data_IF_319911898008
#
_entry.id   IF_319911898008
#
_cell.length_a   1.000
_cell.length_b   1.000
_cell.length_c   1.000
_cell.angle_alpha   90.00
_cell.angle_beta   90.00
_cell.angle_gamma   90.00
#
_symmetry.space_group_name_H-M   'P 1'
#
loop_
_entity.id
_entity.type
_entity.pdbx_description
1 polymer ?
#
# COMPACT_ATOMS: atom_id res chain seq x y z
N UNK A 1 18.76 -16.89 -17.94
CA UNK A 1 17.39 -16.07 -17.95
C UNK A 1 16.30 -16.87 -18.05
N UNK A 2 16.17 -17.96 -18.23
CA UNK A 2 15.10 -19.02 -18.29
C UNK A 2 14.70 -19.03 -16.84
N UNK A 3 15.37 -19.24 -15.78
CA UNK A 3 15.04 -19.68 -14.37
C UNK A 3 13.94 -18.49 -13.85
N UNK A 4 13.90 -17.15 -14.15
CA UNK A 4 13.22 -16.29 -14.23
C UNK A 4 11.48 -16.58 -14.20
N UNK A 5 12.04 -17.19 -15.37
CA UNK A 5 10.05 -17.75 -16.00
C UNK A 5 9.60 -18.68 -15.83
N UNK A 6 10.53 -19.65 -14.63
CA UNK A 6 10.17 -20.77 -14.06
C UNK A 6 9.00 -21.11 -12.89
N UNK A 7 7.81 -21.81 -13.59
CA UNK A 7 6.94 -21.42 -11.77
C UNK A 7 7.35 -22.31 -10.95
N UNK A 8 7.08 -22.17 -9.81
CA UNK A 8 7.00 -23.28 -8.68
C UNK A 8 5.92 -23.68 -8.20
N UNK A 9 5.74 -24.15 -7.04
CA UNK A 9 4.43 -24.48 -6.47
C UNK A 9 3.34 -23.69 -6.02
N UNK A 10 3.23 -22.36 -6.13
CA UNK A 10 2.64 -21.61 -6.12
C UNK A 10 1.86 -21.09 -7.53
N UNK A 11 2.41 -21.56 -8.57
CA UNK A 11 2.19 -21.24 -9.78
C UNK A 11 2.92 -19.82 -10.30
N UNK A 12 3.33 -19.37 -9.38
CA UNK A 12 3.57 -17.88 -9.79
C UNK A 12 5.59 -18.06 -10.57
N UNK A 13 5.77 -17.17 -11.37
CA UNK A 13 7.59 -17.04 -11.18
C UNK A 13 8.23 -15.85 -10.74
N UNK A 14 9.51 -15.27 -11.02
CA UNK A 14 10.26 -14.25 -10.70
C UNK A 14 9.65 -13.06 -11.23
N UNK A 15 9.06 -13.83 -12.86
CA UNK A 15 8.62 -12.85 -13.65
C UNK A 15 7.38 -12.43 -13.61
N UNK A 16 6.46 -13.10 -12.60
CA UNK A 16 4.42 -12.57 -12.09
C UNK A 16 4.48 -11.43 -11.57
N UNK A 17 4.20 -10.19 -11.71
CA UNK A 17 3.52 -9.00 -11.80
C UNK A 17 2.57 -9.55 -10.49
N UNK A 18 2.93 -8.44 -9.75
CA UNK A 18 2.27 -7.54 -8.01
C UNK A 18 0.30 -8.24 -8.66
N UNK A 19 0.06 -7.72 -9.65
CA UNK A 19 -1.59 -7.84 -10.19
C UNK A 19 -1.46 -9.63 -10.63
N UNK A 20 -1.21 -9.60 -11.26
CA UNK A 20 -1.13 -11.25 -12.09
C UNK A 20 -1.29 -12.25 -10.82
N UNK A 21 0.06 -12.17 -9.39
CA UNK A 21 -0.33 -12.83 -8.63
C UNK A 21 -1.41 -12.76 -7.69
N UNK A 22 -2.54 -11.01 -7.62
CA UNK A 22 -3.48 -10.47 -6.71
C UNK A 22 -4.80 -11.26 -7.40
N UNK A 23 -4.04 -11.50 -9.09
CA UNK A 23 -5.85 -11.65 -9.45
C UNK A 23 -7.02 -12.53 -8.90
N UNK A 24 -7.95 -12.05 -8.35
CA UNK A 24 -9.01 -12.57 -8.11
C UNK A 24 -9.23 -12.23 -6.33
N UNK A 25 -8.74 -11.56 -6.08
CA UNK A 25 -8.33 -10.87 -4.47
C UNK A 25 -8.87 -10.09 -3.94
N UNK A 26 -10.50 -9.85 -3.13
CA UNK A 26 -11.26 -9.31 -3.32
C UNK A 26 -11.06 -8.75 -1.43
N UNK A 27 -10.62 -7.15 -1.05
CA UNK A 27 -10.33 -6.95 -0.36
C UNK A 27 -10.93 -5.59 0.21
N UNK A 28 -11.77 -5.40 -0.29
CA UNK A 28 -12.83 -4.71 -0.19
C UNK A 28 -13.10 -4.20 1.45
N UNK A 29 -13.09 -4.82 2.42
CA UNK A 29 -13.38 -4.96 3.74
C UNK A 29 -12.00 -4.84 4.70
N UNK A 30 -10.92 -4.80 3.90
CA UNK A 30 -9.58 -4.77 4.32
C UNK A 30 -9.07 -3.25 4.50
N UNK A 31 -8.03 -3.26 5.35
CA UNK A 31 -7.66 -1.65 5.69
C UNK A 31 -5.71 -2.12 5.87
N UNK A 32 -4.96 -1.52 4.69
CA UNK A 32 -3.60 -1.61 5.13
C UNK A 32 -2.68 -0.48 5.56
N UNK A 33 -1.79 -0.27 6.41
CA UNK A 33 -1.07 0.55 6.71
C UNK A 33 0.39 0.09 5.95
N UNK A 34 0.90 1.08 4.94
CA UNK A 34 1.84 0.94 4.41
C UNK A 34 3.10 2.27 4.40
N UNK A 35 4.06 1.84 5.18
CA UNK A 35 5.15 2.43 5.22
C UNK A 35 5.72 2.88 3.91
N UNK A 36 6.73 3.58 3.89
CA UNK A 36 7.22 3.98 2.79
C UNK A 36 6.84 3.87 1.76
N UNK A 37 5.66 4.02 1.12
CA UNK A 37 4.67 3.72 0.22
C UNK A 37 4.91 5.34 -0.52
N UNK A 38 6.22 6.20 -0.17
CA UNK A 38 6.64 7.64 -1.33
C UNK A 38 6.93 7.02 -2.25
N UNK A 39 7.70 5.55 -2.17
CA UNK A 39 8.75 5.64 -3.08
C UNK A 39 8.73 4.00 -3.53
N UNK A 40 9.56 3.41 -4.92
CA UNK A 40 9.56 2.03 -4.96
C UNK A 40 9.06 1.33 -4.80
N UNK A 41 9.03 -0.11 -3.81
CA UNK A 41 7.74 -1.32 -4.03
C UNK A 41 6.76 -1.00 -3.29
N UNK A 42 7.59 0.19 -2.46
CA UNK A 42 5.52 0.77 -1.20
C UNK A 42 4.93 1.13 -2.32
N UNK A 43 5.05 1.99 -3.32
CA UNK A 43 3.97 2.70 -4.49
C UNK A 43 3.10 1.54 -4.83
N UNK A 44 4.20 0.83 -5.37
CA UNK A 44 3.63 -0.61 -6.34
C UNK A 44 2.33 -1.56 -5.19
N UNK A 45 2.80 -1.75 -4.27
CA UNK A 45 2.10 -2.33 -3.28
C UNK A 45 0.56 -1.95 -2.84
N UNK A 46 0.73 0.09 -2.32
CA UNK A 46 -0.01 0.76 -1.94
C UNK A 46 -1.18 0.45 -3.39
N UNK A 47 -0.16 0.83 -5.10
CA UNK A 47 -1.18 0.83 -6.07
C UNK A 47 -2.17 -0.98 -6.14
N UNK A 48 -1.20 -1.78 -5.89
CA UNK A 48 -2.34 -3.26 -6.17
C UNK A 48 -3.07 -3.57 -5.21
N UNK A 49 -3.04 -3.46 -4.06
CA UNK A 49 -3.61 -3.60 -2.99
C UNK A 49 -4.98 -2.37 -3.24
N UNK A 50 -4.71 -1.44 -3.74
CA UNK A 50 -5.80 -0.26 -3.77
C UNK A 50 -6.59 -1.02 -4.90
N UNK A 51 -6.01 -1.52 -5.95
CA UNK A 51 -7.01 -1.91 -7.15
C UNK A 51 -7.74 -3.23 -6.62
N UNK A 52 -7.34 -3.83 -5.43
CA UNK A 52 -8.01 -5.25 -4.64
C UNK A 52 -9.03 -4.47 -3.85
N UNK A 53 -9.36 -3.22 -3.38
CA UNK A 53 -10.19 -2.63 -3.25
C UNK A 53 -9.80 -2.19 -1.87
N UNK A 54 -8.66 -2.80 -1.22
CA UNK A 54 -8.07 -2.08 0.29
C UNK A 54 -8.12 -1.08 0.14
N UNK A 55 -8.38 -0.84 1.81
CA UNK A 55 -8.13 0.63 1.80
C UNK A 55 -6.78 0.93 2.60
N UNK A 56 -6.06 1.77 1.57
CA UNK A 56 -5.04 2.15 2.00
C UNK A 56 -4.23 3.13 2.83
N UNK A 57 -3.59 3.63 4.05
CA UNK A 57 -2.95 4.24 4.95
C UNK A 57 -1.65 4.17 4.38
N UNK A 58 -1.32 6.11 4.07
CA UNK A 58 0.34 5.89 3.89
C UNK A 58 0.80 7.07 4.55
N UNK A 59 1.72 6.12 5.61
CA UNK A 59 2.46 6.88 6.29
C UNK A 59 3.56 7.48 5.78
N UNK A 60 3.68 8.79 5.61
CA UNK A 60 4.55 9.12 4.65
C UNK A 60 5.69 10.54 5.64
N UNK A 61 6.96 10.49 5.37
CA UNK A 61 7.79 11.32 5.72
C UNK A 61 7.74 12.94 5.20
N UNK A 62 7.14 13.33 4.19
CA UNK A 62 6.75 14.08 2.80
C UNK A 62 5.43 14.02 2.63
N UNK A 63 4.09 14.95 3.11
CA UNK A 63 2.86 14.50 3.26
C UNK A 63 2.63 15.15 1.20
N UNK A 64 3.70 15.99 0.63
CA UNK A 64 3.69 16.81 -0.54
C UNK A 64 3.68 15.36 -1.38
N UNK A 65 4.89 14.58 -1.32
CA UNK A 65 5.52 13.17 -2.28
C UNK A 65 4.38 12.48 -1.78
N UNK A 66 4.08 11.78 -0.88
CA UNK A 66 2.49 11.04 -0.77
C UNK A 66 1.27 11.56 -1.23
N UNK A 67 0.83 12.94 -1.40
CA UNK A 67 -0.02 13.33 -2.13
C UNK A 67 -0.08 12.60 -3.81
N UNK A 68 1.50 13.18 -4.22
CA UNK A 68 1.45 13.29 -5.72
C UNK A 68 1.21 11.59 -6.19
N UNK A 69 2.08 10.65 -5.07
CA UNK A 69 2.16 9.17 -5.30
C UNK A 69 0.34 8.73 -5.11
N UNK A 70 -0.42 9.09 -4.63
CA UNK A 70 -1.83 8.92 -4.25
C UNK A 70 -2.92 9.22 -5.43
N UNK A 71 -2.56 10.58 -5.99
CA UNK A 71 -3.36 11.03 -7.28
C UNK A 71 -2.41 9.89 -8.52
N UNK A 72 -1.26 9.86 -8.82
CA UNK A 72 -0.97 9.13 -9.77
C UNK A 72 -1.25 7.31 -9.23
N UNK A 73 -2.12 7.22 -8.33
CA UNK A 73 -2.59 5.83 -8.01
C UNK A 73 -4.23 5.82 -8.49
N UNK A 74 -4.75 6.75 -7.96
CA UNK A 74 -6.18 7.17 -8.08
C UNK A 74 -6.46 7.32 -9.71
N UNK A 75 -5.72 8.09 -10.57
CA UNK A 75 -5.39 8.22 -12.30
C UNK A 75 -5.18 6.98 -12.60
N UNK A 76 -4.93 5.49 -12.01
CA UNK A 76 -4.65 4.14 -12.73
C UNK A 76 -5.69 3.70 -11.98
N UNK A 77 -6.09 3.61 -10.87
CA UNK A 77 -7.35 2.70 -10.34
C UNK A 77 -8.35 3.63 -9.68
N UNK A 78 -9.38 4.04 -10.67
CA UNK A 78 -10.35 4.98 -10.37
C UNK A 78 -11.42 3.84 -9.24
N UNK A 79 -11.80 4.95 -8.45
CA UNK A 79 -12.18 4.66 -6.57
C UNK A 79 -10.92 4.13 -6.12
N UNK A 80 -9.90 4.12 -5.58
CA UNK A 80 -9.35 3.75 -4.55
C UNK A 80 -9.21 4.66 -3.69
N UNK A 81 -9.37 4.01 -2.61
CA UNK A 81 -9.35 4.87 -0.76
C UNK A 81 -8.02 4.82 -0.39
N UNK A 82 -7.58 6.12 -0.64
CA UNK A 82 -6.06 6.11 -0.11
C UNK A 82 -6.03 7.36 0.66
N UNK A 83 -5.80 7.45 1.91
CA UNK A 83 -5.50 8.54 2.92
C UNK A 83 -3.90 8.49 3.00
N UNK A 84 -3.39 9.44 3.08
CA UNK A 84 -1.96 10.06 2.88
C UNK A 84 -2.04 10.63 4.75
N UNK A 85 -0.95 10.51 5.68
CA UNK A 85 -0.77 10.69 7.18
C UNK A 85 0.64 11.00 7.25
N UNK A 86 0.97 12.50 8.03
CA UNK A 86 2.56 12.07 8.16
C UNK A 86 3.02 11.46 9.36
N UNK A 87 4.22 10.78 8.75
CA UNK A 87 4.83 10.37 9.79
C UNK A 87 6.36 9.97 9.58
N UNK A 88 7.06 10.00 10.69
CA UNK A 88 8.42 10.00 10.91
C UNK A 88 8.95 8.74 11.58
N UNK A 89 9.23 7.53 11.41
CA UNK A 89 9.97 6.94 11.90
C UNK A 89 10.87 6.58 12.75
N UNK A 90 11.92 7.47 12.55
CA UNK A 90 12.97 8.17 13.55
C UNK A 90 12.37 8.90 14.34
N UNK A 91 11.18 8.98 15.09
CA UNK A 91 10.99 9.95 16.19
C UNK A 91 9.39 8.90 16.58
N UNK A 92 9.91 8.52 17.42
CA UNK A 92 8.45 8.20 18.47
C UNK A 92 7.51 9.00 18.83
N UNK A 93 7.76 9.97 18.79
CA UNK A 93 6.93 11.23 19.20
C UNK A 93 5.78 11.18 17.95
N UNK A 94 6.63 11.32 16.64
CA UNK A 94 5.88 11.16 15.49
C UNK A 94 4.66 10.24 15.31
N UNK A 95 5.52 8.56 15.56
CA UNK A 95 4.97 7.53 15.30
C UNK A 95 3.65 7.50 16.28
N UNK A 96 3.47 7.74 17.40
CA UNK A 96 2.29 8.48 18.54
C UNK A 96 1.26 9.40 18.17
N UNK A 97 1.46 10.16 17.62
CA UNK A 97 0.75 11.05 16.62
C UNK A 97 0.16 10.39 15.32
N UNK A 98 0.88 9.38 14.69
CA UNK A 98 0.18 9.12 13.75
C UNK A 98 -0.65 7.76 14.11
N UNK A 99 0.03 7.45 14.76
CA UNK A 99 -1.27 6.16 15.68
C UNK A 99 -2.37 6.95 16.21
N UNK A 100 -2.37 8.04 17.00
CA UNK A 100 -3.53 8.63 17.41
C UNK A 100 -4.73 9.28 16.45
N UNK A 101 -4.20 9.81 15.27
CA UNK A 101 -4.95 10.12 13.91
C UNK A 101 -4.94 9.03 13.15
N UNK A 102 -4.36 7.90 12.76
CA UNK A 102 -5.26 6.13 12.32
C UNK A 102 -6.36 5.80 13.22
N UNK A 103 -5.91 5.62 14.58
CA UNK A 103 -7.51 5.45 15.58
C UNK A 103 -8.82 6.62 15.35
N UNK A 104 -8.48 8.08 15.15
CA UNK A 104 -9.48 8.55 14.86
C UNK A 104 -10.32 8.31 13.23
N UNK A 105 -9.62 8.04 12.31
CA UNK A 105 -10.27 7.45 11.38
C UNK A 105 -11.07 6.12 11.32
N UNK A 106 -11.31 5.62 12.82
CA UNK A 106 -12.09 4.29 13.19
C UNK A 106 -12.15 2.96 11.85
N UNK A 107 -10.73 2.92 11.54
CA UNK A 107 -10.63 2.14 10.66
C UNK A 107 -10.39 0.44 11.23
N UNK A 108 -10.72 -0.37 10.80
CA UNK A 108 -9.55 -1.96 11.26
C UNK A 108 -8.16 -1.80 11.29
N UNK A 109 -7.51 -2.16 11.59
CA UNK A 109 -5.87 -2.35 10.91
C UNK A 109 -5.44 -3.64 10.91
N UNK A 110 -5.96 -4.03 9.00
CA UNK A 110 -5.66 -5.54 8.93
C UNK A 110 -4.21 -5.81 8.48
N UNK A 111 -3.21 -4.92 7.79
CA UNK A 111 -2.30 -5.23 7.70
C UNK A 111 -1.54 -3.88 7.51
N UNK A 112 -0.06 -4.71 7.89
CA UNK A 112 1.00 -3.72 8.65
C UNK A 112 2.12 -3.79 7.68
N UNK A 113 2.83 -2.65 6.67
CA UNK A 113 4.05 -3.25 6.17
C UNK A 113 4.83 -2.24 6.05
#
# INVERSE_FOLDING_TARGET
MWWFYRKGPSGFSGASTAEEVTAGVDGQALVAVITGASSGIGVETARVLALRGVHVVMPVRNVAAGLAVRESIVAKVPGARIDVLEMDLSSMASVRRFASEFESLNLPLNILM
#
